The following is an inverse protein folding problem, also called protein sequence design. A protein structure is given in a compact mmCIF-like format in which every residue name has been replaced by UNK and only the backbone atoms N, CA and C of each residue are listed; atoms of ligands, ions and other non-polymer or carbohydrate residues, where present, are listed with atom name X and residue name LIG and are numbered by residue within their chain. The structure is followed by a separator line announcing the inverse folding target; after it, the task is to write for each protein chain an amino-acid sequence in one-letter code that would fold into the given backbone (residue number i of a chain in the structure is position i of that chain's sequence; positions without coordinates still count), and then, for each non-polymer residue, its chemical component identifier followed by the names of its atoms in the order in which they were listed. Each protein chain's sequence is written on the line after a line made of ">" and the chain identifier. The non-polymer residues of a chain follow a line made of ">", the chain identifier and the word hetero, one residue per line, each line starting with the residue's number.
data_IF_558296928827
#
_entry.id   IF_558296928827
#
_cell.length_a   1.000
_cell.length_b   1.000
_cell.length_c   1.000
_cell.angle_alpha   90.00
_cell.angle_beta   90.00
_cell.angle_gamma   90.00
#
_symmetry.space_group_name_H-M   'P 1'
#
loop_
_entity.id
_entity.type
_entity.pdbx_description
1 polymer ?
#
# COMPACT_ATOMS: atom_id res chain seq x y z
N UNK A 1 -24.60 20.49 4.69
CA UNK A 1 -25.38 19.48 4.09
C UNK A 1 -23.79 17.92 4.57
N UNK A 2 -24.08 17.22 5.29
CA UNK A 2 -22.89 16.12 5.66
C UNK A 2 -23.04 15.29 4.83
N UNK A 3 -21.47 15.78 4.06
CA UNK A 3 -21.54 14.30 3.01
C UNK A 3 -21.23 13.23 3.90
N UNK A 4 -22.15 12.30 4.05
CA UNK A 4 -21.54 11.05 4.62
C UNK A 4 -20.53 10.32 3.39
N UNK A 5 -19.03 10.08 4.06
CA UNK A 5 -18.18 9.06 3.44
C UNK A 5 -18.69 7.37 4.05
N UNK A 6 -18.84 6.89 2.34
CA UNK A 6 -19.03 5.10 2.40
C UNK A 6 -18.41 4.47 3.23
N UNK A 7 -18.19 3.83 3.69
CA UNK A 7 -18.00 2.77 4.54
C UNK A 7 -16.65 1.96 4.46
N UNK A 8 -15.71 2.24 3.19
CA UNK A 8 -14.58 1.85 3.52
C UNK A 8 -13.58 3.12 3.34
N UNK A 9 -14.03 4.10 4.16
CA UNK A 9 -13.11 5.18 4.64
C UNK A 9 -12.77 4.72 6.52
N UNK A 10 -12.66 2.92 6.56
CA UNK A 10 -11.68 3.08 7.88
C UNK A 10 -10.50 3.41 7.71
N UNK A 11 -9.73 4.74 8.36
CA UNK A 11 -8.84 5.38 8.98
C UNK A 11 -8.01 4.55 9.87
N UNK A 12 -6.91 4.04 9.57
CA UNK A 12 -5.87 3.38 10.54
C UNK A 12 -5.79 4.46 11.79
N UNK A 13 -6.45 4.39 12.75
CA UNK A 13 -5.92 4.54 13.88
C UNK A 13 -4.57 4.24 14.64
N UNK A 14 -3.62 4.84 14.91
CA UNK A 14 -2.29 4.08 15.04
C UNK A 14 -2.51 3.51 16.52
N UNK A 15 -1.12 2.92 16.61
CA UNK A 15 -0.25 2.43 17.62
C UNK A 15 -0.71 1.46 18.43
N UNK A 16 -0.85 0.49 18.35
CA UNK A 16 -0.77 -0.76 18.78
C UNK A 16 -0.26 -1.87 18.01
N UNK A 17 0.74 -2.71 17.92
CA UNK A 17 1.68 -4.05 17.41
C UNK A 17 0.54 -5.03 17.15
N UNK A 18 -0.85 -4.77 16.46
CA UNK A 18 -1.82 -5.91 16.41
C UNK A 18 -1.43 -6.62 14.92
N UNK A 19 -1.51 -7.34 15.30
CA UNK A 19 -1.61 -8.62 13.74
C UNK A 19 -1.93 -7.41 12.82
N UNK A 20 -1.32 -7.59 11.90
CA UNK A 20 -2.00 -6.54 10.25
C UNK A 20 -2.99 -7.79 9.39
N UNK A 21 -3.87 -7.76 9.71
CA UNK A 21 -4.84 -8.95 8.82
C UNK A 21 -5.92 -8.19 7.88
N UNK A 22 -5.59 -8.22 6.60
CA UNK A 22 -5.85 -8.01 5.42
C UNK A 22 -6.68 -8.89 4.75
N UNK A 23 -8.04 -9.25 4.46
CA UNK A 23 -8.55 -9.87 3.51
C UNK A 23 -7.80 -10.14 2.25
N UNK A 24 -8.04 -11.11 1.34
CA UNK A 24 -7.41 -10.90 0.28
C UNK A 24 -9.21 -10.37 -0.30
N UNK A 25 -8.29 -9.79 -2.06
CA UNK A 25 -8.96 -9.41 -2.41
C UNK A 25 -9.85 -10.69 -3.39
N UNK A 26 -10.60 -10.62 -3.97
CA UNK A 26 -11.63 -11.45 -4.75
C UNK A 26 -11.41 -11.40 -6.58
N UNK A 27 -11.25 -12.53 -6.91
CA UNK A 27 -10.79 -12.12 -7.97
C UNK A 27 -11.72 -14.06 -9.24
N UNK A 28 -11.90 -13.60 -9.87
CA UNK A 28 -12.80 -14.71 -11.01
C UNK A 28 -11.64 -15.42 -11.13
N UNK A 29 -11.90 -16.66 -11.76
CA UNK A 29 -11.57 -17.86 -12.43
C UNK A 29 -10.93 -17.34 -13.61
N UNK A 30 -10.76 -16.75 -14.14
CA UNK A 30 -9.88 -16.33 -15.50
C UNK A 30 -8.97 -15.35 -15.00
N UNK A 31 -9.23 -14.42 -14.02
CA UNK A 31 -8.52 -13.19 -13.50
C UNK A 31 -7.15 -13.84 -12.90
N UNK A 32 -8.02 -14.69 -11.64
CA UNK A 32 -6.59 -15.80 -11.14
C UNK A 32 -5.50 -16.18 -11.58
N UNK A 33 -5.58 -16.18 -13.12
CA UNK A 33 -4.87 -16.78 -14.07
C UNK A 33 -4.04 -15.89 -14.70
N UNK A 34 -5.05 -14.22 -14.65
CA UNK A 34 -4.44 -13.51 -15.65
C UNK A 34 -3.39 -12.74 -15.46
N UNK A 35 -2.37 -12.43 -16.35
CA UNK A 35 -1.56 -11.44 -15.92
C UNK A 35 -1.88 -9.68 -15.70
N UNK A 36 -2.99 -9.47 -16.23
CA UNK A 36 -3.36 -8.08 -16.16
C UNK A 36 -4.41 -7.98 -15.00
N UNK A 37 -4.03 -6.43 -14.47
CA UNK A 37 -4.82 -6.44 -13.25
C UNK A 37 -6.48 -5.94 -13.14
N UNK A 38 -7.17 -6.60 -12.77
CA UNK A 38 -8.64 -6.78 -12.64
C UNK A 38 -9.10 -5.39 -12.38
N UNK A 39 -9.95 -5.42 -13.25
CA UNK A 39 -10.38 -4.14 -13.63
C UNK A 39 -11.36 -3.23 -12.68
N UNK A 40 -11.62 -3.92 -10.81
CA UNK A 40 -12.35 -3.53 -10.03
C UNK A 40 -11.37 -3.30 -8.89
N UNK A 41 -10.31 -3.78 -9.03
CA UNK A 41 -8.98 -3.33 -8.64
C UNK A 41 -7.93 -2.43 -8.93
N UNK A 42 -7.78 -1.72 -9.99
CA UNK A 42 -6.98 -0.71 -10.51
C UNK A 42 -7.02 0.18 -9.59
N UNK A 43 -8.08 1.07 -9.05
CA UNK A 43 -7.85 2.30 -8.71
C UNK A 43 -7.16 1.99 -7.09
N UNK A 44 -6.74 0.78 -6.05
CA UNK A 44 -6.59 0.26 -4.90
C UNK A 44 -4.91 0.12 -5.27
N UNK A 45 -4.72 -0.64 -6.45
CA UNK A 45 -3.43 -1.03 -7.03
C UNK A 45 -2.93 0.66 -7.38
N UNK A 46 -3.02 1.18 -7.81
CA UNK A 46 -2.88 2.52 -8.18
C UNK A 46 -2.44 3.21 -6.64
N UNK A 47 -2.99 3.30 -6.12
CA UNK A 47 -3.22 3.92 -4.64
C UNK A 47 -1.76 3.21 -3.63
N UNK A 48 -1.70 2.02 -3.97
CA UNK A 48 -0.36 1.23 -2.89
C UNK A 48 0.61 1.49 -3.86
N UNK A 49 0.68 1.41 -5.09
CA UNK A 49 1.54 1.69 -5.98
C UNK A 49 2.47 3.10 -6.12
N UNK A 50 1.25 4.39 -5.51
CA UNK A 50 1.56 5.58 -5.42
C UNK A 50 2.40 5.63 -3.92
N UNK A 51 2.03 4.95 -3.08
CA UNK A 51 2.55 4.74 -1.80
C UNK A 51 4.05 4.06 -1.82
N UNK A 52 3.89 3.22 -2.70
CA UNK A 52 5.41 2.15 -2.59
C UNK A 52 6.57 2.94 -3.07
N UNK A 53 5.93 3.28 -4.70
CA UNK A 53 7.35 4.23 -5.60
C UNK A 53 7.47 5.56 -4.62
N UNK A 54 6.45 6.10 -4.23
CA UNK A 54 7.30 7.23 -3.44
C UNK A 54 8.68 6.91 -1.73
N UNK A 55 9.68 7.56 -2.63
CA UNK A 55 10.62 7.22 -1.74
C UNK A 55 10.80 6.83 -0.46
N UNK A 56 10.71 5.72 0.62
CA UNK A 56 10.60 6.42 1.84
C UNK A 56 11.60 7.35 2.38
N UNK A 57 11.20 8.17 3.68
CA UNK A 57 11.97 9.27 3.92
C UNK A 57 13.26 8.46 4.87
N UNK A 58 13.87 7.68 4.66
CA UNK A 58 15.18 6.75 5.04
C UNK A 58 15.92 5.50 3.66
N UNK A 59 16.10 6.62 3.04
CA UNK A 59 17.86 6.44 2.37
C UNK A 59 19.03 7.53 2.21
N UNK A 60 18.52 8.53 2.99
CA UNK A 60 19.60 9.52 2.95
C UNK A 60 20.50 9.21 4.35
N UNK A 61 21.04 8.32 4.88
CA UNK A 61 22.11 8.34 5.38
C UNK A 61 23.48 8.40 4.89
N UNK A 62 24.18 9.12 4.78
CA UNK A 62 25.31 9.51 4.48
C UNK A 62 26.11 8.35 4.59
N UNK A 63 26.62 7.38 3.66
CA UNK A 63 27.76 6.41 3.63
C UNK A 63 29.14 7.38 4.68
N UNK A 64 29.47 7.28 5.80
CA UNK A 64 30.55 8.05 5.76
C UNK A 64 31.69 6.78 5.87
N UNK A 65 31.77 6.36 4.52
CA UNK A 65 33.18 5.83 4.38
C UNK A 65 34.38 6.89 4.84
N UNK A 66 34.39 6.60 5.81
CA UNK A 66 35.85 7.36 6.40
C UNK A 66 36.55 6.10 6.18
N UNK A 67 37.70 6.79 5.18
CA UNK A 67 39.04 5.92 4.30
C UNK A 67 39.79 6.75 5.13
N UNK A 68 40.04 6.17 6.67
CA UNK A 68 41.24 5.92 7.18
C UNK A 68 42.00 4.42 6.59
N UNK A 69 42.94 4.38 6.03
CA UNK A 69 44.53 5.04 6.20
C UNK A 69 45.35 4.73 5.29
#
# INVERSE_FOLDING_TARGET
>A
QKLSLPPWHQGDTGGEKTAFSATSPHFNAEEAYSAHMPEHLRCDACRVIAFQVSPAPQALGPTQRRIKI
#
